data_IF_924912463390
#
_entry.id   IF_924912463390
#
_cell.length_a   1.000
_cell.length_b   1.000
_cell.length_c   1.000
_cell.angle_alpha   90.00
_cell.angle_beta   90.00
_cell.angle_gamma   90.00
#
_symmetry.space_group_name_H-M   'P 1'
#
loop_
_entity.id
_entity.type
_entity.pdbx_description
1 polymer ?
#
# COMPACT_ATOMS: atom_id res chain seq x y z
N UNK A 1 -5.17 10.26 30.62
CA UNK A 1 -6.40 11.14 29.66
C UNK A 1 -6.50 11.46 28.35
N UNK A 2 -6.67 10.48 27.72
CA UNK A 2 -6.77 10.40 26.21
C UNK A 2 -7.31 11.54 25.46
N UNK A 3 -6.66 12.43 25.15
CA UNK A 3 -6.95 13.59 24.46
C UNK A 3 -8.00 13.13 22.92
N UNK A 4 -9.54 12.99 23.32
CA UNK A 4 -10.57 12.76 22.80
C UNK A 4 -10.62 13.93 21.52
N UNK A 5 -9.55 13.99 20.19
CA UNK A 5 -10.03 14.84 19.14
C UNK A 5 -10.61 14.52 18.19
N UNK A 6 -11.51 15.12 17.47
CA UNK A 6 -12.19 14.21 16.07
C UNK A 6 -11.16 13.71 15.17
N UNK A 7 -11.83 12.22 14.49
CA UNK A 7 -10.94 12.53 13.15
C UNK A 7 -10.68 13.88 11.90
N UNK A 8 -9.27 13.11 11.62
CA UNK A 8 -8.96 14.59 10.38
C UNK A 8 -9.73 14.00 8.80
N UNK A 9 -10.01 12.80 8.71
CA UNK A 9 -10.28 12.64 7.41
C UNK A 9 -11.93 13.51 7.41
N UNK A 10 -12.08 14.23 6.93
CA UNK A 10 -13.91 15.03 6.22
C UNK A 10 -14.20 14.28 4.89
N UNK A 11 -13.28 13.42 4.09
CA UNK A 11 -13.53 12.78 2.83
C UNK A 11 -13.21 12.65 2.08
N UNK A 12 -13.15 12.26 0.77
CA UNK A 12 -12.62 11.97 -0.33
C UNK A 12 -13.12 12.45 -2.19
N UNK A 13 -12.29 12.39 -2.41
CA UNK A 13 -12.51 13.33 -3.84
C UNK A 13 -11.05 11.98 -5.07
N UNK A 14 -12.08 12.01 -6.17
CA UNK A 14 -11.51 11.81 -7.37
C UNK A 14 -10.43 12.51 -8.05
N UNK A 15 -9.40 11.64 -7.96
CA UNK A 15 -8.21 12.53 -8.51
C UNK A 15 -8.69 12.55 -10.43
N UNK A 16 -9.24 11.50 -11.24
CA UNK A 16 -9.64 11.82 -11.93
C UNK A 16 -10.56 13.00 -12.61
N UNK A 17 -11.59 12.48 -12.02
CA UNK A 17 -13.13 13.11 -12.21
C UNK A 17 -13.76 14.37 -11.40
N UNK A 18 -12.65 14.48 -10.05
CA UNK A 18 -12.95 15.80 -9.36
C UNK A 18 -14.05 15.37 -8.55
N UNK A 19 -14.87 13.98 -8.79
CA UNK A 19 -16.16 14.23 -7.60
C UNK A 19 -15.54 13.80 -6.37
N UNK A 20 -16.70 14.34 -5.46
CA UNK A 20 -16.33 14.35 -4.22
C UNK A 20 -17.38 13.37 -4.01
N UNK A 21 -16.72 13.19 -2.43
CA UNK A 21 -17.53 11.71 -1.69
C UNK A 21 -17.50 11.93 0.01
N UNK A 22 -18.82 11.90 0.92
CA UNK A 22 -18.20 12.50 2.25
C UNK A 22 -17.98 11.09 2.39
N UNK A 23 -17.10 11.31 3.89
CA UNK A 23 -16.22 9.93 4.36
C UNK A 23 -17.36 8.76 4.68
N UNK A 24 -18.77 9.23 5.57
CA UNK A 24 -19.52 8.40 5.82
C UNK A 24 -20.24 7.75 4.53
N UNK A 25 -19.90 7.55 3.68
CA UNK A 25 -20.44 6.91 2.24
C UNK A 25 -19.99 5.76 2.25
N UNK A 26 -20.50 4.17 2.35
CA UNK A 26 -20.13 3.23 1.95
C UNK A 26 -20.18 2.96 0.63
N UNK A 27 -18.86 3.48 0.21
CA UNK A 27 -18.15 3.25 -1.46
C UNK A 27 -16.70 2.61 -1.14
N UNK A 28 -16.78 1.68 -2.16
CA UNK A 28 -15.20 1.21 -2.84
C UNK A 28 -14.27 1.49 -3.24
N UNK A 29 -14.94 2.83 -4.50
CA UNK A 29 -14.52 3.42 -5.81
C UNK A 29 -15.18 4.57 -5.92
N UNK A 30 -14.61 5.52 -7.03
CA UNK A 30 -15.54 6.55 -7.24
C UNK A 30 -16.70 6.04 -8.13
N UNK A 31 -17.86 6.59 -7.58
CA UNK A 31 -19.21 6.43 -8.20
C UNK A 31 -19.33 6.80 -9.71
N UNK A 32 -18.47 7.67 -10.26
CA UNK A 32 -18.35 7.86 -11.77
C UNK A 32 -17.44 6.56 -12.44
N UNK A 33 -17.25 5.61 -11.76
CA UNK A 33 -16.12 4.61 -12.29
C UNK A 33 -16.61 3.45 -12.64
N UNK A 34 -16.65 2.92 -13.95
CA UNK A 34 -17.78 2.25 -14.74
C UNK A 34 -16.71 0.71 -15.28
N UNK A 35 -17.36 -0.01 -15.72
CA UNK A 35 -16.56 -1.57 -15.81
C UNK A 35 -15.65 -0.88 -17.42
N UNK A 36 -16.45 0.18 -18.10
CA UNK A 36 -15.22 0.50 -19.06
C UNK A 36 -14.74 1.76 -19.06
N UNK A 37 -15.00 2.09 -17.84
CA UNK A 37 -13.56 3.32 -17.26
C UNK A 37 -13.50 2.92 -15.96
N UNK A 38 -12.59 2.30 -15.77
CA UNK A 38 -11.81 2.56 -14.33
C UNK A 38 -10.87 3.46 -14.16
N UNK A 39 -10.65 4.44 -14.93
CA UNK A 39 -9.58 5.26 -14.38
C UNK A 39 -9.61 6.21 -13.51
N UNK A 40 -9.88 5.60 -12.39
CA UNK A 40 -10.76 6.66 -11.35
C UNK A 40 -9.73 6.06 -10.03
N UNK A 41 -9.64 6.97 -9.21
CA UNK A 41 -9.20 6.59 -7.82
C UNK A 41 -9.16 7.59 -7.20
N UNK A 42 -9.73 7.26 -5.78
CA UNK A 42 -10.28 8.33 -4.80
C UNK A 42 -9.05 8.50 -3.77
N UNK A 43 -8.77 9.91 -3.36
CA UNK A 43 -8.12 10.15 -2.34
C UNK A 43 -8.63 10.88 -1.11
N UNK A 44 -8.21 10.61 -0.08
CA UNK A 44 -8.62 10.96 1.60
C UNK A 44 -8.02 12.69 1.32
N UNK A 45 -9.78 13.02 1.80
CA UNK A 45 -9.34 14.50 1.92
C UNK A 45 -8.95 15.11 3.59
N UNK A 46 -8.33 15.50 3.82
CA UNK A 46 -7.92 15.51 5.86
C UNK A 46 -7.92 17.28 5.81
N UNK A 47 -8.49 17.66 7.47
CA UNK A 47 -8.06 18.64 7.97
C UNK A 47 -6.66 18.75 8.45
N UNK A 48 -6.00 20.00 8.32
CA UNK A 48 -4.53 20.10 8.32
C UNK A 48 -4.95 19.83 10.68
N UNK A 49 -4.00 19.17 11.17
CA UNK A 49 -4.05 18.89 12.96
C UNK A 49 -2.98 18.89 12.92
N UNK A 50 -2.42 19.31 14.43
CA UNK A 50 -1.31 18.48 14.96
C UNK A 50 -0.91 17.30 14.89
N UNK A 51 0.26 16.93 14.47
CA UNK A 51 0.54 15.65 14.77
C UNK A 51 1.00 14.95 15.88
N UNK A 52 0.11 14.31 16.46
CA UNK A 52 0.17 13.60 17.85
C UNK A 52 -0.12 12.38 18.23
N UNK A 53 0.47 11.50 18.07
CA UNK A 53 -0.12 9.71 18.24
C UNK A 53 -0.66 9.53 19.81
N UNK A 54 -1.43 8.87 19.93
CA UNK A 54 -1.54 7.79 20.97
C UNK A 54 -0.90 7.43 21.54
N UNK A 55 -0.38 7.04 22.88
CA UNK A 55 0.53 6.02 23.18
C UNK A 55 0.14 4.26 23.03
N UNK A 56 0.46 3.58 21.85
CA UNK A 56 -0.24 2.34 21.89
C UNK A 56 0.93 1.84 20.41
N UNK A 57 1.36 0.77 21.02
CA UNK A 57 2.69 -0.27 20.14
C UNK A 57 1.48 0.03 19.11
N UNK A 58 0.48 -0.76 18.90
CA UNK A 58 -0.88 -1.20 17.43
C UNK A 58 -1.08 0.29 16.65
N UNK A 59 -0.33 0.46 15.28
CA UNK A 59 -0.24 1.33 14.81
C UNK A 59 -1.81 2.13 14.66
N UNK A 60 -2.89 1.04 14.46
CA UNK A 60 -4.32 1.30 14.34
C UNK A 60 -5.21 2.05 14.98
N UNK A 61 -4.30 2.08 16.40
CA UNK A 61 -4.94 2.80 17.65
C UNK A 61 -3.83 3.66 17.75
N UNK A 62 -2.49 4.14 17.87
CA UNK A 62 -1.76 5.62 18.04
C UNK A 62 -2.03 6.22 16.60
N UNK A 63 -2.20 5.91 15.79
CA UNK A 63 -2.68 6.57 14.30
C UNK A 63 -4.30 7.13 14.13
N UNK A 64 -5.17 6.40 15.00
CA UNK A 64 -6.70 6.37 14.79
C UNK A 64 -7.19 7.16 13.81
N UNK A 65 -7.06 9.11 14.73
CA UNK A 65 -7.77 10.01 14.32
C UNK A 65 -7.40 10.44 13.10
N UNK A 66 -6.21 9.98 12.54
CA UNK A 66 -5.56 9.98 10.85
C UNK A 66 -6.33 9.40 10.21
N UNK A 67 -6.63 8.19 10.45
CA UNK A 67 -7.55 7.02 9.55
C UNK A 67 -8.75 7.49 9.07
N UNK A 68 -8.72 7.52 7.69
CA UNK A 68 -10.16 7.49 7.02
C UNK A 68 -11.51 6.22 7.49
N UNK A 69 -10.66 5.17 8.00
CA UNK A 69 -11.97 3.95 9.06
C UNK A 69 -12.34 4.98 9.42
N UNK A 70 -11.48 5.69 10.98
CA UNK A 70 -12.09 6.06 11.87
C UNK A 70 -12.97 7.05 11.47
N UNK A 71 -13.06 7.55 10.99
CA UNK A 71 -14.10 9.29 10.39
C UNK A 71 -15.25 8.41 9.62
N UNK A 72 -15.03 7.14 8.74
CA UNK A 72 -16.25 6.73 8.14
C UNK A 72 -16.82 5.79 9.56
N UNK A 73 -16.18 5.52 10.60
CA UNK A 73 -17.07 4.60 11.85
C UNK A 73 -18.19 5.63 12.52
N UNK A 74 -17.30 6.76 12.70
CA UNK A 74 -18.15 7.75 13.23
C UNK A 74 -18.98 8.83 12.41
N UNK A 75 -18.68 8.90 11.39
CA UNK A 75 -19.92 9.61 10.59
C UNK A 75 -20.77 8.64 10.40
N UNK A 76 -20.97 6.88 10.46
CA UNK A 76 -22.32 5.85 10.43
C UNK A 76 -22.49 5.72 11.76
N UNK A 77 -22.22 6.78 12.96
CA UNK A 77 -22.74 6.71 13.89
C UNK A 77 -22.29 5.69 15.50
N UNK A 78 -21.20 5.13 15.15
CA UNK A 78 -20.35 3.99 15.72
C UNK A 78 -19.29 4.51 16.99
N UNK A 79 -19.51 4.59 17.91
CA UNK A 79 -19.35 5.40 19.00
C UNK A 79 -17.74 4.98 19.24
N UNK A 80 -16.68 6.11 19.64
CA UNK A 80 -15.68 6.06 19.91
C UNK A 80 -14.66 4.62 20.52
N UNK A 81 -15.34 4.24 22.00
CA UNK A 81 -15.50 3.20 22.68
C UNK A 81 -15.72 1.66 21.77
N UNK A 82 -16.83 2.13 20.84
CA UNK A 82 -16.99 0.38 19.98
C UNK A 82 -15.83 0.71 18.59
N UNK A 83 -15.39 1.97 18.17
CA UNK A 83 -14.47 1.66 16.99
C UNK A 83 -13.46 1.28 17.62
N UNK A 84 -12.73 1.77 18.67
CA UNK A 84 -11.95 1.72 19.32
C UNK A 84 -11.58 -0.11 19.68
N UNK A 85 -12.55 -0.58 20.48
CA UNK A 85 -12.84 -1.87 20.72
C UNK A 85 -12.73 -3.18 19.41
N UNK A 86 -13.47 -2.49 18.20
CA UNK A 86 -13.64 -2.87 16.94
C UNK A 86 -11.90 -3.26 16.28
N UNK A 87 -11.15 -2.30 16.51
CA UNK A 87 -9.40 -2.59 16.15
C UNK A 87 -9.05 -3.59 17.11
N UNK A 88 -8.80 -3.61 18.64
CA UNK A 88 -8.63 -4.69 19.34
C UNK A 88 -9.23 -5.83 19.42
N UNK A 89 -10.20 -6.11 19.28
CA UNK A 89 -10.97 -7.64 18.78
C UNK A 89 -10.58 -8.47 17.21
N UNK A 90 -10.08 -7.38 16.44
CA UNK A 90 -10.08 -7.67 15.32
C UNK A 90 -8.20 -7.75 15.31
N UNK A 91 -7.57 -7.31 16.04
CA UNK A 91 -6.28 -7.24 16.07
C UNK A 91 -5.87 -8.51 16.75
N UNK A 92 -6.61 -9.04 18.09
CA UNK A 92 -6.66 -10.16 18.88
C UNK A 92 -6.93 -11.62 17.48
N UNK A 93 -7.91 -11.28 17.08
CA UNK A 93 -8.23 -12.60 16.10
C UNK A 93 -7.26 -12.61 14.75
N UNK A 94 -6.20 -11.55 14.62
CA UNK A 94 -5.26 -11.32 13.13
C UNK A 94 -4.10 -12.53 14.14
N UNK A 95 -4.09 -12.11 15.65
CA UNK A 95 -2.55 -12.88 16.00
C UNK A 95 -3.01 -14.06 16.10
N UNK A 96 -3.99 -14.35 16.30
CA UNK A 96 -5.16 -15.91 16.72
C UNK A 96 -4.06 -16.83 15.12
N UNK A 97 -4.42 -15.99 14.03
CA UNK A 97 -4.45 -16.92 12.63
C UNK A 97 -2.18 -16.66 12.71
N UNK A 98 -2.33 -15.16 12.67
CA UNK A 98 -0.73 -15.19 12.10
C UNK A 98 0.62 -15.68 13.25
N UNK A 99 0.34 -15.78 14.57
CA UNK A 99 0.88 -15.61 15.69
C UNK A 99 0.70 -14.66 15.94
N UNK A 100 1.30 -13.34 15.59
CA UNK A 100 1.17 -11.90 16.02
C UNK A 100 0.25 -10.71 15.63
N UNK A 101 -0.17 -10.25 16.63
CA UNK A 101 -0.86 -8.67 16.02
C UNK A 101 0.04 -7.89 15.03
N UNK A 102 -0.50 -6.59 14.93
CA UNK A 102 0.03 -5.32 14.22
C UNK A 102 0.86 -5.02 15.58
N UNK A 103 1.64 -4.09 15.19
CA UNK A 103 2.75 -4.05 15.81
C UNK A 103 3.74 -2.43 15.11
N UNK A 104 4.02 -1.39 15.48
CA UNK A 104 4.81 -0.54 15.28
C UNK A 104 5.99 -1.05 14.67
N UNK A 105 6.90 -1.19 13.57
CA UNK A 105 8.02 -1.60 13.21
C UNK A 105 8.96 -1.01 13.12
N UNK A 106 9.97 -1.57 13.32
CA UNK A 106 11.21 -1.11 13.51
C UNK A 106 11.75 0.00 12.70
N UNK A 107 12.37 1.07 12.80
CA UNK A 107 13.17 1.63 12.13
C UNK A 107 14.75 1.96 12.60
N UNK A 108 15.02 1.57 12.20
CA UNK A 108 16.98 1.73 12.76
C UNK A 108 18.15 1.99 11.08
N UNK A 109 18.43 3.02 11.94
CA UNK A 109 19.62 3.04 11.15
C UNK A 109 20.53 1.96 11.18
N UNK A 110 20.87 1.63 9.85
CA UNK A 110 21.99 0.93 9.72
C UNK A 110 23.11 0.47 9.02
N UNK A 111 24.30 0.77 10.40
CA UNK A 111 25.60 1.45 10.26
C UNK A 111 26.60 0.30 9.00
N UNK A 112 26.67 -0.22 8.98
CA UNK A 112 27.26 -1.28 8.14
C UNK A 112 26.56 -0.83 6.66
N UNK A 113 25.28 -1.07 6.67
CA UNK A 113 25.19 -0.50 5.02
C UNK A 113 25.14 0.87 4.91
N UNK A 114 25.48 1.84 5.54
CA UNK A 114 25.37 3.14 5.82
C UNK A 114 27.50 3.26 5.28
N UNK A 115 28.16 2.80 6.03
CA UNK A 115 29.21 2.88 5.75
C UNK A 115 29.89 1.98 4.11
N UNK A 116 29.14 1.10 4.23
CA UNK A 116 29.38 0.33 2.44
C UNK A 116 28.82 1.57 1.54
N UNK A 117 27.68 1.89 1.81
CA UNK A 117 27.18 2.96 0.28
C UNK A 117 28.16 4.51 1.05
N UNK A 118 29.15 5.04 1.48
CA UNK A 118 29.64 5.74 1.93
C UNK A 118 29.17 7.19 2.49
N UNK A 119 27.89 6.75 3.46
CA UNK A 119 27.76 7.63 4.11
C UNK A 119 28.34 8.50 5.21
N UNK A 120 28.40 9.36 5.89
CA UNK A 120 28.68 10.13 7.27
C UNK A 120 28.60 9.63 8.56
N UNK A 121 28.88 9.69 9.47
CA UNK A 121 28.45 9.35 10.60
C UNK A 121 26.89 10.50 11.37
N UNK A 122 26.63 11.97 10.43
CA UNK A 122 25.84 12.46 10.23
C UNK A 122 24.29 12.29 9.38
N UNK A 123 24.83 11.41 8.49
CA UNK A 123 23.93 10.66 7.60
C UNK A 123 23.22 9.47 7.75
N UNK A 124 22.85 8.70 6.73
CA UNK A 124 23.30 7.17 6.80
C UNK A 124 21.66 6.69 5.87
N UNK A 125 21.69 5.30 6.44
CA UNK A 125 20.64 4.80 5.45
C UNK A 125 19.62 4.06 6.73
N UNK A 126 18.50 4.30 6.68
CA UNK A 126 17.53 3.79 7.82
C UNK A 126 16.47 2.94 7.16
N UNK A 127 16.60 1.71 8.30
CA UNK A 127 15.59 0.58 7.48
C UNK A 127 14.03 0.60 8.49
N UNK A 128 13.18 1.02 7.90
CA UNK A 128 12.32 0.59 8.01
C UNK A 128 12.00 -1.09 7.88
N UNK A 129 11.52 -1.76 9.15
CA UNK A 129 11.49 -3.18 8.57
C UNK A 129 9.99 -3.62 8.48
N UNK A 130 9.03 -3.96 7.51
CA UNK A 130 7.88 -4.49 7.71
C UNK A 130 7.84 -5.87 6.98
N UNK A 131 9.03 -6.88 7.44
CA UNK A 131 8.84 -8.31 7.18
C UNK A 131 8.65 -8.84 8.43
N UNK A 132 8.51 -7.62 9.47
CA UNK A 132 8.38 -8.12 11.09
C UNK A 132 6.59 -8.17 11.30
N UNK A 133 6.68 -7.15 9.68
CA UNK A 133 4.62 -7.29 10.15
C UNK A 133 3.75 -8.66 10.26
N UNK A 134 2.75 -8.53 10.13
CA UNK A 134 1.13 -9.49 10.45
C UNK A 134 1.99 -10.04 8.71
N UNK A 135 1.56 -11.30 8.49
CA UNK A 135 1.93 -12.10 7.12
C UNK A 135 3.08 -11.65 6.48
N UNK A 136 3.92 -10.84 7.36
CA UNK A 136 5.40 -10.54 6.49
C UNK A 136 5.85 -9.71 6.02
N UNK A 137 4.57 -9.33 5.69
CA UNK A 137 4.52 -7.94 4.89
C UNK A 137 3.96 -6.37 5.04
N UNK A 138 4.44 -5.65 4.69
CA UNK A 138 3.31 -4.25 4.33
C UNK A 138 1.81 -4.63 4.12
N UNK A 139 1.76 -5.61 3.56
CA UNK A 139 0.31 -5.77 2.58
C UNK A 139 -1.31 -5.70 3.47
N UNK A 140 -0.47 -6.46 4.94
CA UNK A 140 -1.42 -7.05 5.80
C UNK A 140 -2.07 -5.24 6.43
N UNK A 141 -1.32 -4.20 6.30
CA UNK A 141 -1.97 -3.02 6.97
C UNK A 141 -3.02 -2.54 5.91
N UNK A 142 -2.72 -2.79 4.72
CA UNK A 142 -3.57 -1.96 3.49
C UNK A 142 -4.92 -2.96 3.69
N UNK A 143 -4.52 -4.17 4.03
CA UNK A 143 -6.05 -5.22 3.99
C UNK A 143 -6.91 -5.01 4.88
N UNK A 144 -6.03 -4.65 6.46
CA UNK A 144 -6.59 -4.57 7.75
C UNK A 144 -7.70 -3.07 7.72
N UNK A 145 -7.31 -2.24 7.15
CA UNK A 145 -8.26 -0.83 7.07
C UNK A 145 -9.68 -1.17 6.24
N UNK A 146 -9.31 -2.26 5.24
CA UNK A 146 -10.41 -2.80 4.29
C UNK A 146 -11.49 -3.33 4.87
N UNK A 147 -10.61 -4.47 5.72
CA UNK A 147 -11.92 -5.21 7.07
C UNK A 147 -12.66 -4.53 7.88
N UNK A 148 -11.83 -3.44 8.50
CA UNK A 148 -12.39 -2.65 9.62
C UNK A 148 -13.35 -1.62 8.38
N UNK A 149 -12.95 -1.36 7.71
CA UNK A 149 -14.42 -0.72 7.00
C UNK A 149 -15.38 -1.29 6.75
N UNK A 150 -15.25 -2.38 6.12
CA UNK A 150 -16.57 -3.33 6.21
C UNK A 150 -17.42 -3.95 7.41
N UNK A 151 -16.56 -4.09 8.33
CA UNK A 151 -17.05 -4.64 9.74
C UNK A 151 -17.53 -3.17 10.55
N UNK A 152 -17.57 -2.04 10.35
CA UNK A 152 -17.92 -0.53 10.92
C UNK A 152 -19.01 -0.68 10.02
N UNK A 153 -19.31 -1.17 8.86
CA UNK A 153 -20.39 -1.17 7.99
C UNK A 153 -21.84 -1.85 8.06
N UNK A 154 -20.95 -3.15 8.68
CA UNK A 154 -21.87 -4.26 8.90
C UNK A 154 -22.47 -3.75 10.23
N UNK A 155 -21.40 -2.93 11.95
CA UNK A 155 -21.68 -2.88 12.51
C UNK A 155 -22.90 -1.53 12.75
N UNK A 156 -22.79 -0.82 11.91
CA UNK A 156 -23.36 0.51 11.72
C UNK A 156 -25.17 -0.24 10.64
N UNK A 157 -25.63 -1.14 10.21
CA UNK A 157 -26.18 -1.48 9.47
C UNK A 157 -26.15 -1.06 7.95
N UNK A 158 -25.05 -0.61 7.52
CA UNK A 158 -25.00 0.45 6.47
C UNK A 158 -23.88 -0.90 5.33
N UNK A 159 -24.15 -1.91 5.79
CA UNK A 159 -23.35 -2.91 4.83
C UNK A 159 -24.17 -3.35 3.29
N UNK A 160 -23.86 -3.48 2.58
CA UNK A 160 -24.23 -3.52 1.17
C UNK A 160 -25.30 -5.23 1.12
N UNK A 161 -24.95 -5.77 1.67
CA UNK A 161 -25.55 -7.26 2.22
C UNK A 161 -26.51 -7.17 3.14
N UNK A 162 -26.62 -6.44 4.12
CA UNK A 162 -27.93 -6.09 4.64
C UNK A 162 -27.67 -7.06 6.11
N UNK A 163 -28.69 -8.19 6.52
CA UNK A 163 -28.65 -8.58 7.28
C UNK A 163 -28.40 -9.76 6.82
N UNK A 164 -28.04 -10.09 5.04
CA UNK A 164 -27.72 -11.08 4.67
C UNK A 164 -25.99 -12.07 4.57
N UNK A 165 -26.54 -12.87 4.28
CA UNK A 165 -24.88 -14.18 4.11
C UNK A 165 -23.44 -12.43 3.51
N UNK A 166 -22.61 -13.25 4.01
CA UNK A 166 -21.88 -12.02 3.77
C UNK A 166 -20.97 -12.37 2.18
N UNK A 167 -21.18 -11.64 1.32
CA UNK A 167 -20.17 -12.08 0.31
C UNK A 167 -18.91 -12.36 0.17
N UNK A 168 -18.53 -13.07 -1.15
CA UNK A 168 -17.08 -13.36 -0.56
C UNK A 168 -16.35 -12.35 -0.83
N UNK A 169 -15.14 -12.26 -0.37
CA UNK A 169 -13.69 -11.62 -0.45
C UNK A 169 -13.17 -11.86 -1.83
N UNK A 170 -12.45 -10.67 -2.78
CA UNK A 170 -11.55 -11.18 -3.89
C UNK A 170 -10.81 -11.10 -4.11
N UNK A 171 -9.70 -11.45 -4.92
CA UNK A 171 -8.21 -11.00 -4.56
C UNK A 171 -7.62 -11.23 -5.72
N UNK A 172 -7.02 -10.67 -6.69
CA UNK A 172 -6.04 -11.19 -7.57
C UNK A 172 -4.14 -11.17 -7.39
N UNK A 173 -4.13 -12.15 -6.50
CA UNK A 173 -2.44 -12.07 -6.42
C UNK A 173 -1.91 -13.03 -6.27
N UNK A 174 -0.79 -13.63 -6.48
CA UNK A 174 0.22 -14.59 -5.91
C UNK A 174 1.30 -14.44 -4.98
N UNK A 175 1.45 -13.16 -4.56
CA UNK A 175 2.26 -13.10 -3.27
C UNK A 175 1.65 -12.49 -1.88
N UNK A 176 2.61 -11.73 -1.14
CA UNK A 176 2.34 -11.02 -0.21
C UNK A 176 1.09 -10.53 0.08
N UNK A 177 0.40 -9.86 -1.00
CA UNK A 177 -0.95 -9.49 -1.02
C UNK A 177 -1.95 -10.46 -0.46
N UNK A 178 -1.84 -11.50 -1.64
CA UNK A 178 -2.75 -12.53 -1.39
C UNK A 178 -2.69 -13.32 -0.28
N UNK A 179 -1.43 -13.43 0.91
CA UNK A 179 -1.61 -14.32 1.86
C UNK A 179 -1.95 -13.52 2.77
N UNK A 180 -1.77 -12.19 2.90
CA UNK A 180 -2.23 -10.72 3.82
C UNK A 180 -3.56 -10.86 3.78
N UNK A 181 -4.47 -11.10 2.50
CA UNK A 181 -6.17 -10.93 2.78
C UNK A 181 -6.50 -12.35 3.09
N UNK A 182 -5.96 -13.28 2.73
CA UNK A 182 -6.49 -15.07 3.37
C UNK A 182 -6.29 -14.85 4.23
N UNK A 183 -5.01 -14.46 5.22
CA UNK A 183 -4.82 -14.41 6.80
C UNK A 183 -5.94 -13.08 7.74
N UNK A 184 -6.10 -12.74 7.07
CA UNK A 184 -6.93 -11.59 7.78
C UNK A 184 -8.60 -11.99 7.41
N UNK A 185 -8.88 -12.58 5.94
CA UNK A 185 -10.22 -13.14 6.35
C UNK A 185 -10.51 -14.22 6.90
N UNK A 186 -9.31 -15.66 6.79
CA UNK A 186 -9.57 -15.93 8.42
C UNK A 186 -9.33 -15.70 9.01
N UNK A 187 -8.89 -14.59 10.24
CA UNK A 187 -9.29 -14.43 11.39
C UNK A 187 -10.78 -13.99 11.54
N UNK A 188 -11.16 -13.46 10.57
CA UNK A 188 -13.10 -13.37 10.94
C UNK A 188 -14.02 -14.45 10.27
N UNK A 189 -13.63 -15.74 10.04
CA UNK A 189 -14.13 -16.47 9.52
C UNK A 189 -14.97 -15.93 8.09
N UNK A 190 -14.45 -15.42 7.41
CA UNK A 190 -14.68 -14.70 5.80
C UNK A 190 -14.23 -15.51 4.67
N UNK A 191 -15.21 -15.96 4.04
CA UNK A 191 -14.86 -16.83 2.49
C UNK A 191 -14.24 -15.78 1.86
N UNK A 192 -13.20 -16.35 1.00
CA UNK A 192 -12.32 -15.39 0.21
C UNK A 192 -12.14 -16.20 -1.07
N UNK A 193 -11.85 -15.65 -2.45
CA UNK A 193 -11.89 -16.44 -3.70
C UNK A 193 -10.45 -15.98 -3.89
N UNK A 194 -9.48 -16.49 -4.30
CA UNK A 194 -7.96 -15.75 -4.36
C UNK A 194 -7.67 -16.13 -6.03
N UNK A 195 -7.28 -15.49 -7.10
CA UNK A 195 -7.13 -15.61 -8.58
C UNK A 195 -5.57 -15.59 -9.13
N UNK A 196 -5.08 -16.52 -9.46
CA UNK A 196 -3.55 -16.73 -9.03
C UNK A 196 -2.96 -16.78 -10.27
N UNK A 197 -1.89 -16.99 -11.27
CA UNK A 197 -1.62 -17.11 -12.40
C UNK A 197 -1.29 -18.69 -12.88
N UNK A 198 -1.26 -19.49 -13.71
CA UNK A 198 -0.93 -21.14 -13.69
C UNK A 198 0.93 -20.83 -13.17
N UNK A 199 1.84 -20.16 -13.17
CA UNK A 199 2.94 -20.31 -12.80
C UNK A 199 3.34 -19.84 -11.55
N UNK A 200 1.85 -19.14 -10.62
CA UNK A 200 2.53 -19.11 -8.95
C UNK A 200 3.34 -20.32 -8.10
N UNK A 201 3.60 -20.05 -7.38
CA UNK A 201 4.89 -20.47 -6.46
C UNK A 201 3.86 -21.83 -5.98
N UNK A 202 4.56 -23.13 -5.51
CA UNK A 202 3.90 -24.14 -4.50
C UNK A 202 3.48 -23.61 -3.22
N UNK A 203 4.62 -22.96 -2.45
CA UNK A 203 4.57 -22.61 -1.39
C UNK A 203 3.78 -21.83 -1.01
N UNK A 204 3.60 -20.70 -1.88
CA UNK A 204 2.21 -19.79 -1.48
C UNK A 204 1.18 -20.31 -1.58
N UNK A 205 0.37 -21.04 -3.05
CA UNK A 205 -0.62 -21.91 -2.94
C UNK A 205 -0.82 -22.76 -1.90
N UNK A 206 0.48 -23.55 -1.11
CA UNK A 206 0.22 -23.89 -0.05
C UNK A 206 -0.07 -23.13 1.65
N UNK A 207 0.36 -22.22 1.36
CA UNK A 207 -0.07 -20.98 2.65
C UNK A 207 -1.54 -20.78 2.31
N UNK A 208 -2.16 -20.53 1.11
CA UNK A 208 -2.92 -19.91 0.85
C UNK A 208 -4.35 -20.94 1.31
N UNK A 209 -3.50 -22.25 0.62
CA UNK A 209 -4.80 -23.68 1.09
C UNK A 209 -4.87 -23.69 2.55
N UNK A 210 -3.55 -23.61 3.49
CA UNK A 210 -3.73 -23.81 4.64
C UNK A 210 -5.07 -22.45 5.73
N UNK A 211 -5.01 -21.65 4.65
CA UNK A 211 -5.43 -20.39 5.36
C UNK A 211 -6.72 -20.45 5.06
N UNK A 212 -7.71 -21.49 4.34
CA UNK A 212 -8.73 -21.79 3.52
C UNK A 212 -9.07 -21.09 3.01
N UNK A 213 -8.47 -20.44 1.52
CA UNK A 213 -8.74 -19.56 0.65
C UNK A 213 -9.36 -20.74 -0.01
N UNK A 214 -10.21 -20.17 -1.22
CA UNK A 214 -10.31 -20.81 -2.38
C UNK A 214 -9.65 -19.92 -3.47
N UNK A 215 -8.59 -20.89 -3.87
CA UNK A 215 -7.41 -20.48 -5.08
C UNK A 215 -8.32 -21.01 -6.30
N UNK A 216 -8.04 -20.17 -7.46
CA UNK A 216 -8.70 -20.22 -9.42
C UNK A 216 -7.47 -20.11 -9.62
N UNK A 217 -7.10 -21.00 -10.76
CA UNK A 217 -5.84 -20.97 -11.16
C UNK A 217 -6.64 -20.30 -12.52
N UNK A 218 -5.56 -18.87 -13.14
CA UNK A 218 -6.43 -18.47 -14.38
C UNK A 218 -5.24 -18.70 -15.59
N UNK A 219 -5.29 -19.28 -16.32
CA UNK A 219 -5.23 -19.73 -17.38
C UNK A 219 -5.70 -18.51 -18.60
N UNK A 220 -5.06 -18.45 -19.47
CA UNK A 220 -5.08 -17.02 -20.11
C UNK A 220 -6.08 -17.55 -21.50
N UNK A 221 -6.87 -17.21 -21.67
CA UNK A 221 -8.46 -17.90 -22.78
C UNK A 221 -7.73 -16.84 -23.95
N UNK A 222 -8.50 -17.52 -24.92
CA UNK A 222 -8.23 -16.41 -26.28
C UNK A 222 -9.27 -15.80 -26.76
N UNK A 223 -10.22 -15.77 -25.49
CA UNK A 223 -11.46 -14.83 -25.52
C UNK A 223 -11.29 -13.82 -24.68
N UNK A 224 -9.77 -13.66 -23.73
CA UNK A 224 -9.53 -12.74 -22.79
C UNK A 224 -9.10 -11.60 -23.62
N UNK A 225 -9.54 -10.32 -23.28
CA UNK A 225 -8.47 -9.18 -23.36
C UNK A 225 -7.29 -8.76 -23.27
N UNK A 226 -7.09 -8.02 -23.71
CA UNK A 226 -5.38 -8.09 -23.15
C UNK A 226 -5.18 -7.91 -21.68
N UNK A 227 -4.18 -7.70 -20.99
CA UNK A 227 -3.89 -7.37 -19.38
C UNK A 227 -3.85 -9.14 -18.66
N UNK A 228 -3.85 -9.00 -17.81
CA UNK A 228 -3.70 -10.18 -16.63
C UNK A 228 -5.02 -10.91 -16.93
N UNK A 229 -5.16 -12.20 -16.70
CA UNK A 229 -6.27 -13.27 -17.01
C UNK A 229 -6.71 -13.28 -15.50
N UNK A 230 -5.68 -12.95 -14.20
CA UNK A 230 -6.44 -12.99 -12.97
C UNK A 230 -6.73 -11.83 -12.53
N UNK A 231 -6.67 -10.76 -13.14
CA UNK A 231 -7.61 -9.37 -13.18
C UNK A 231 -8.97 -9.53 -13.81
N UNK A 232 -9.03 -10.20 -14.66
CA UNK A 232 -9.97 -10.27 -15.50
C UNK A 232 -11.13 -11.33 -14.91
N UNK A 233 -10.46 -12.52 -13.70
CA UNK A 233 -11.24 -13.29 -12.97
C UNK A 233 -11.98 -12.78 -12.05
N UNK A 234 -11.12 -11.91 -11.61
CA UNK A 234 -11.31 -11.28 -10.16
C UNK A 234 -12.70 -10.10 -10.42
N UNK A 235 -12.19 -9.53 -11.32
CA UNK A 235 -13.22 -8.35 -11.74
C UNK A 235 -14.82 -9.10 -12.61
N UNK A 236 -14.87 -10.58 -13.04
CA UNK A 236 -15.94 -11.31 -13.42
C UNK A 236 -16.46 -11.31 -11.76
N UNK A 237 -15.68 -11.75 -10.86
CA UNK A 237 -15.82 -12.29 -9.79
C UNK A 237 -16.62 -11.09 -8.84
N UNK A 238 -16.09 -9.83 -8.99
CA UNK A 238 -16.77 -8.84 -8.46
C UNK A 238 -17.98 -8.31 -8.93
N UNK A 239 -18.54 -8.01 -10.19
CA UNK A 239 -19.39 -8.40 -11.20
C UNK A 239 -20.42 -9.12 -10.32
N UNK A 240 -19.69 -10.30 -10.37
CA UNK A 240 -20.83 -11.19 -9.35
C UNK A 240 -21.66 -11.53 -8.08
N UNK A 241 -21.05 -10.16 -7.63
CA UNK A 241 -21.32 -9.69 -6.04
C UNK A 241 -20.15 -9.90 -5.12
N UNK A 242 -18.89 -10.45 -5.62
CA UNK A 242 -17.90 -10.34 -4.42
C UNK A 242 -17.38 -9.34 -4.03
N UNK A 243 -16.68 -8.83 -2.76
CA UNK A 243 -16.11 -8.01 -2.46
C UNK A 243 -14.65 -7.56 -2.84
N UNK A 244 -14.44 -7.17 -3.63
CA UNK A 244 -12.96 -6.33 -3.75
C UNK A 244 -11.97 -6.20 -2.38
N UNK A 245 -11.16 -7.23 -1.90
CA UNK A 245 -10.28 -7.05 -1.14
C UNK A 245 -8.90 -7.47 -1.40
N UNK A 246 -8.13 -6.19 -1.76
CA UNK A 246 -6.63 -6.33 -2.52
C UNK A 246 -6.18 -4.26 -2.08
N UNK A 247 -5.07 -4.52 -2.64
CA UNK A 247 -3.97 -3.77 -2.70
C UNK A 247 -3.86 -2.20 -3.64
N UNK A 248 -5.10 -2.15 -4.29
CA UNK A 248 -5.03 -1.14 -5.62
C UNK A 248 -6.66 -0.36 -5.45
N UNK A 249 -6.29 0.62 -5.14
CA UNK A 249 -7.01 1.80 -5.03
C UNK A 249 -8.04 2.34 -5.58
N UNK A 250 -7.84 1.72 -6.90
CA UNK A 250 -8.56 1.58 -8.03
C UNK A 250 -10.15 0.96 -8.09
N UNK A 251 -9.73 -0.47 -7.16
CA UNK A 251 -10.80 -1.44 -6.68
C UNK A 251 -11.42 -1.10 -5.54
N UNK A 252 -10.79 -0.66 -4.34
CA UNK A 252 -10.69 -0.35 -2.97
C UNK A 252 -9.95 0.51 -2.69
N UNK A 253 -10.48 1.76 -2.36
CA UNK A 253 -9.75 2.80 -1.84
C UNK A 253 -9.48 2.76 -0.14
N UNK A 254 -10.02 2.38 0.03
CA UNK A 254 -9.81 1.67 1.65
C UNK A 254 -8.84 0.72 2.01
N UNK A 255 -8.04 0.54 1.11
CA UNK A 255 -6.46 -0.24 1.27
C UNK A 255 -5.60 0.93 1.30
N UNK A 256 -6.22 2.11 0.80
CA UNK A 256 -5.41 3.29 0.58
C UNK A 256 -4.88 4.15 1.99
N UNK A 257 -5.54 3.48 3.15
CA UNK A 257 -5.36 4.22 4.61
C UNK A 257 -4.99 3.32 5.54
N UNK A 258 -4.81 2.00 5.28
CA UNK A 258 -3.45 1.53 6.10
C UNK A 258 -2.33 1.56 5.94
N UNK A 259 -1.61 1.47 4.81
CA UNK A 259 -0.71 2.00 4.31
C UNK A 259 0.23 3.83 4.96
N UNK A 260 -0.53 4.42 5.50
CA UNK A 260 -0.41 5.57 5.97
C UNK A 260 0.47 5.06 7.33
N UNK A 261 0.18 4.13 8.30
CA UNK A 261 0.54 4.05 9.23
C UNK A 261 2.04 3.88 9.19
N UNK A 262 2.44 3.03 8.10
CA UNK A 262 4.01 3.26 8.09
C UNK A 262 4.27 4.72 7.60
N UNK A 263 4.35 5.84 7.07
CA UNK A 263 4.92 6.95 7.04
C UNK A 263 4.87 7.52 8.40
N UNK A 264 3.51 7.50 9.36
CA UNK A 264 3.61 7.95 10.69
C UNK A 264 4.62 7.49 11.42
N UNK A 265 5.02 6.23 11.43
CA UNK A 265 5.82 5.53 12.02
C UNK A 265 7.04 5.85 11.54
N UNK A 266 7.39 6.28 10.70
CA UNK A 266 8.70 7.00 10.16
C UNK A 266 8.71 8.40 11.06
N UNK A 267 7.52 9.34 10.91
CA UNK A 267 7.46 10.64 11.16
C UNK A 267 7.52 10.49 12.89
N UNK A 268 7.07 9.35 13.41
CA UNK A 268 7.05 9.84 15.20
C UNK A 268 8.58 9.31 15.16
N UNK A 269 8.98 8.80 14.70
CA UNK A 269 10.65 8.02 15.20
C UNK A 269 11.67 9.45 14.47
N UNK A 270 11.59 9.64 13.32
CA UNK A 270 12.53 10.63 12.65
C UNK A 270 12.35 11.99 13.03
N UNK A 271 11.11 12.44 13.37
CA UNK A 271 10.62 14.15 13.29
C UNK A 271 11.06 14.81 11.68
N UNK A 272 11.75 15.65 11.80
CA UNK A 272 12.12 16.47 11.04
C UNK A 272 13.50 15.70 10.50
N UNK A 273 14.14 14.34 10.54
CA UNK A 273 15.39 14.28 10.45
C UNK A 273 15.55 13.45 8.91
N UNK A 274 13.94 13.00 8.40
CA UNK A 274 14.43 11.97 7.65
C UNK A 274 14.54 13.29 6.19
N UNK A 275 15.45 13.50 5.45
CA UNK A 275 16.12 14.11 4.09
C UNK A 275 15.20 13.12 2.45
N UNK A 276 14.97 12.07 2.62
CA UNK A 276 14.68 11.30 1.55
C UNK A 276 13.84 9.89 1.62
N UNK A 277 12.70 9.50 1.42
CA UNK A 277 12.67 8.15 1.22
C UNK A 277 12.26 7.94 0.03
N UNK A 278 12.73 6.21 -0.52
CA UNK A 278 12.84 5.37 -1.21
C UNK A 278 11.86 4.24 -1.04
N UNK A 279 10.65 4.72 -1.56
CA UNK A 279 9.50 3.28 -1.31
C UNK A 279 9.38 2.56 -2.73
N UNK A 280 9.28 0.94 -3.32
CA UNK A 280 9.42 0.49 -4.57
C UNK A 280 7.83 0.51 -5.19
N UNK A 281 7.63 0.28 -6.37
CA UNK A 281 6.13 0.46 -6.78
C UNK A 281 6.20 -0.19 -7.98
N UNK A 282 5.05 -1.38 -7.74
CA UNK A 282 4.22 -1.94 -8.71
C UNK A 282 3.12 -0.84 -9.23
N UNK A 283 1.80 -1.35 -8.11
CA UNK A 283 0.65 -1.02 -8.02
C UNK A 283 0.10 0.43 -7.81
N UNK A 284 1.74 0.91 -6.76
CA UNK A 284 1.53 2.39 -6.53
C UNK A 284 0.76 2.71 -5.04
N UNK A 285 -0.05 2.03 -4.57
CA UNK A 285 -0.78 2.40 -3.27
C UNK A 285 -0.20 2.22 -2.07
N UNK A 286 0.93 1.80 -2.22
CA UNK A 286 1.99 1.77 -0.92
C UNK A 286 2.53 3.24 -0.95
N UNK A 287 3.05 3.99 -2.01
CA UNK A 287 4.47 4.99 -2.26
C UNK A 287 3.33 5.74 -1.70
N UNK A 288 1.71 6.05 -2.91
CA UNK A 288 0.84 6.63 -2.49
C UNK A 288 0.68 7.21 -0.76
N UNK A 289 0.12 5.98 -0.43
CA UNK A 289 -0.03 6.01 1.34
C UNK A 289 1.53 6.30 2.21
N UNK A 290 2.39 6.69 1.65
CA UNK A 290 3.49 7.09 2.24
C UNK A 290 3.55 8.49 2.21
N UNK A 291 3.09 9.18 1.02
CA UNK A 291 3.38 10.41 0.62
C UNK A 291 1.98 11.34 1.15
N UNK A 292 1.30 10.43 1.25
CA UNK A 292 0.06 11.31 1.88
C UNK A 292 -0.14 11.23 3.08
N UNK A 293 0.58 10.27 3.67
CA UNK A 293 1.12 10.13 5.31
C UNK A 293 2.26 11.34 5.68
N UNK A 294 3.12 11.74 5.34
CA UNK A 294 3.83 12.86 5.02
C UNK A 294 3.05 14.11 5.08
N UNK A 295 2.40 14.01 4.05
CA UNK A 295 1.50 15.55 4.16
C UNK A 295 0.86 15.70 4.92
N UNK A 296 -0.23 14.54 5.49
CA UNK A 296 -0.63 14.43 6.82
C UNK A 296 -0.30 14.83 7.85
N UNK A 297 1.26 14.24 8.16
CA UNK A 297 1.81 14.94 9.20
C UNK A 297 2.48 16.40 9.09
N UNK A 298 2.45 16.88 8.04
CA UNK A 298 3.53 18.08 7.90
C UNK A 298 5.25 17.80 7.57
N UNK A 299 5.31 16.58 7.58
CA UNK A 299 7.03 16.34 7.17
C UNK A 299 6.76 16.16 5.22
N UNK A 300 8.15 16.97 4.82
CA UNK A 300 8.22 16.80 3.36
C UNK A 300 9.73 16.07 3.12
N UNK A 301 9.91 14.57 3.18
CA UNK A 301 10.92 14.21 2.90
C UNK A 301 11.05 14.12 1.29
N UNK A 302 12.15 13.98 0.65
CA UNK A 302 11.57 13.89 -0.73
C UNK A 302 11.68 12.63 -0.86
N UNK A 303 10.39 13.01 -1.81
CA UNK A 303 9.59 10.83 -1.79
C UNK A 303 10.37 10.48 -3.70
N UNK A 304 11.12 9.72 -2.97
CA UNK A 304 11.42 8.40 -4.32
C UNK A 304 10.68 7.84 -4.70
N UNK A 305 10.16 7.39 -6.02
CA UNK A 305 9.72 5.78 -6.37
C UNK A 305 10.60 5.45 -7.08
N UNK A 306 10.46 3.58 -6.52
CA UNK A 306 11.72 2.94 -7.34
C UNK A 306 11.39 1.95 -7.96
N UNK A 307 11.01 1.79 -9.46
CA UNK A 307 10.98 0.54 -10.12
C UNK A 307 11.73 -0.05 -11.15
N UNK A 308 11.68 -1.67 -11.16
CA UNK A 308 12.92 -1.90 -12.02
C UNK A 308 13.15 -1.43 -13.38
N UNK A 309 14.10 -1.11 -13.88
CA UNK A 309 14.28 -1.25 -15.71
C UNK A 309 13.16 -2.07 -16.72
N UNK A 310 13.13 -3.17 -16.15
CA UNK A 310 12.13 -4.31 -17.08
C UNK A 310 10.89 -3.93 -16.88
N UNK A 311 10.27 -2.74 -15.82
CA UNK A 311 8.99 -2.55 -15.96
C UNK A 311 8.64 -1.36 -15.31
N UNK A 312 8.42 -0.05 -16.08
CA UNK A 312 9.10 1.64 -15.38
C UNK A 312 7.68 2.30 -15.88
N UNK A 313 6.24 1.98 -15.82
CA UNK A 313 4.98 2.51 -16.10
C UNK A 313 5.40 3.78 -15.57
N UNK A 314 5.61 4.07 -14.12
CA UNK A 314 5.20 5.09 -13.26
C UNK A 314 6.24 6.38 -13.92
N UNK A 315 7.31 5.96 -14.59
CA UNK A 315 8.30 6.81 -14.43
C UNK A 315 7.80 7.51 -16.35
N UNK A 316 7.52 6.71 -17.16
CA UNK A 316 6.88 7.01 -18.54
C UNK A 316 5.71 8.34 -17.75
N UNK A 317 4.88 7.85 -16.70
CA UNK A 317 3.41 8.60 -16.54
C UNK A 317 4.22 9.82 -15.82
N UNK A 318 5.09 9.57 -14.80
CA UNK A 318 5.53 10.88 -14.84
C UNK A 318 6.29 11.81 -15.92
N UNK A 319 6.76 11.63 -16.86
CA UNK A 319 7.64 12.64 -17.94
C UNK A 319 6.17 12.81 -18.49
N UNK A 320 5.32 11.94 -18.92
CA UNK A 320 4.33 12.41 -19.88
C UNK A 320 3.62 13.28 -19.07
N UNK A 321 3.27 13.63 -16.93
CA UNK A 321 2.45 14.54 -16.93
C UNK A 321 3.06 16.03 -16.43
N UNK A 322 4.39 15.83 -16.40
CA UNK A 322 5.40 16.84 -16.88
C UNK A 322 5.52 17.25 -18.05
N UNK A 323 5.26 17.02 -19.19
CA UNK A 323 5.27 17.58 -20.78
C UNK A 323 3.87 18.21 -21.06
N UNK A 324 2.86 17.50 -20.05
CA UNK A 324 0.98 17.55 -21.14
C UNK A 324 0.44 18.92 -19.61
N UNK A 325 1.38 19.54 -18.76
CA UNK A 325 0.73 19.93 -17.93
C UNK A 325 1.03 20.37 -16.20
N UNK A 326 1.79 19.48 -15.81
CA UNK A 326 2.70 19.11 -14.36
C UNK A 326 1.82 18.00 -13.69
N UNK A 327 2.11 17.98 -12.73
CA UNK A 327 1.65 16.67 -11.83
C UNK A 327 0.20 16.81 -11.40
N UNK A 328 0.00 18.08 -11.14
CA UNK A 328 -1.51 18.53 -9.95
C UNK A 328 -2.18 18.10 -10.57
N UNK A 329 -3.29 17.35 -10.62
CA UNK A 329 -4.26 17.05 -11.39
C UNK A 329 -4.34 16.41 -12.66
N UNK A 330 -2.66 15.48 -13.07
CA UNK A 330 -2.99 14.44 -13.88
C UNK A 330 -3.51 13.26 -14.15
N UNK A 331 -4.38 13.36 -13.31
CA UNK A 331 -5.36 12.08 -13.14
C UNK A 331 -6.49 12.36 -13.91
N UNK A 332 -6.54 14.01 -14.43
CA UNK A 332 -7.86 14.17 -15.52
C UNK A 332 -6.66 13.89 -16.91
N UNK A 333 -5.97 13.52 -17.12
CA UNK A 333 -5.32 13.27 -18.23
C UNK A 333 -4.74 11.73 -18.56
N UNK A 334 -5.72 10.59 -17.10
CA UNK A 334 -4.97 9.50 -17.33
C UNK A 334 -4.71 8.43 -18.61
N UNK A 335 -5.45 8.56 -19.34
CA UNK A 335 -5.27 7.69 -20.84
C UNK A 335 -3.81 8.48 -21.77
N UNK A 336 -3.31 9.90 -21.08
CA UNK A 336 -2.37 10.60 -21.94
C UNK A 336 -1.15 10.01 -20.93
N UNK A 337 -0.83 9.67 -19.91
CA UNK A 337 -0.25 9.34 -18.90
C UNK A 337 0.37 8.49 -18.94
N UNK A 338 -0.74 6.78 -18.46
CA UNK A 338 -0.83 5.81 -17.97
C UNK A 338 -1.75 4.85 -18.66
N UNK A 339 -0.70 4.16 -19.30
CA UNK A 339 -1.45 2.74 -20.56
C UNK A 339 -0.13 1.57 -19.52
N UNK A 340 -0.82 0.33 -19.98
CA UNK A 340 0.14 -1.05 -19.96
C UNK A 340 1.43 -0.95 -20.15
N UNK A 341 2.58 -1.34 -19.80
CA UNK A 341 3.95 -1.68 -20.08
C UNK A 341 3.77 -2.38 -21.34
N UNK A 342 4.62 -2.05 -22.60
CA UNK A 342 4.82 -3.06 -23.94
C UNK A 342 5.20 -4.08 -23.74
N UNK A 343 6.60 -4.01 -22.86
CA UNK A 343 7.00 -5.47 -23.12
C UNK A 343 6.88 -6.22 -21.72
N UNK A 344 7.40 -6.94 -21.69
CA UNK A 344 7.12 -8.67 -20.93
C UNK A 344 7.99 -8.48 -19.51
N UNK A 345 7.03 -8.21 -18.62
CA UNK A 345 8.00 -7.27 -17.30
C UNK A 345 8.87 -7.99 -16.75
N UNK A 346 9.63 -7.96 -16.87
CA UNK A 346 10.87 -8.82 -15.70
C UNK A 346 11.48 -8.32 -14.74
N UNK A 347 11.85 -8.37 -14.26
CA UNK A 347 13.16 -8.31 -12.38
C UNK A 347 13.43 -9.23 -11.73
N UNK A 348 14.44 -9.53 -11.23
CA UNK A 348 14.45 -10.23 -9.44
C UNK A 348 13.45 -9.61 -8.63
N UNK A 349 12.86 -8.19 -8.49
CA UNK A 349 11.84 -7.80 -7.68
C UNK A 349 10.73 -7.80 -8.63
N UNK A 350 10.10 -9.09 -8.52
CA UNK A 350 8.71 -9.46 -9.25
C UNK A 350 7.73 -9.43 -8.95
N UNK A 351 7.73 -8.72 -7.38
CA UNK A 351 6.48 -8.23 -6.86
C UNK A 351 6.00 -6.68 -6.78
N UNK A 352 6.53 -6.02 -8.29
CA UNK A 352 6.37 -4.85 -8.89
C UNK A 352 6.76 -4.76 -10.22
N UNK A 353 6.32 -5.46 -10.60
CA UNK A 353 6.07 -5.49 -12.42
C UNK A 353 4.92 -5.74 -13.01
N UNK A 354 4.52 -5.21 -11.81
CA UNK A 354 2.77 -4.18 -12.52
C UNK A 354 2.77 -3.67 -13.45
N UNK A 355 1.93 -3.91 -15.15
CA UNK A 355 2.16 -3.40 -16.00
C UNK A 355 1.04 -1.92 -16.46
N UNK A 356 0.62 -1.46 -15.23
CA UNK A 356 0.18 -0.23 -14.99
C UNK A 356 0.33 -0.31 -13.74
N UNK A 357 0.83 1.43 -13.40
CA UNK A 357 0.84 1.56 -11.51
C UNK A 357 -0.38 2.09 -11.32
N UNK A 358 -1.47 1.55 -11.13
CA UNK A 358 -2.77 1.78 -10.68
C UNK A 358 -3.18 3.00 -9.82
N UNK A 359 -2.57 3.11 -8.90
CA UNK A 359 -2.31 4.39 -8.18
C UNK A 359 -1.54 5.64 -8.18
N UNK A 360 -1.04 5.70 -9.50
CA UNK A 360 0.48 6.68 -9.94
C UNK A 360 -0.26 8.10 -10.00
N UNK A 361 -1.19 8.24 -9.93
CA UNK A 361 -1.43 10.04 -9.58
C UNK A 361 -1.24 10.54 -8.15
N UNK A 362 -1.52 9.51 -7.62
CA UNK A 362 -1.33 10.21 -6.01
C UNK A 362 0.23 9.72 -5.74
N UNK A 363 1.17 9.27 -6.17
CA UNK A 363 2.68 8.83 -5.89
C UNK A 363 3.52 9.75 -6.81
N UNK A 364 2.80 10.21 -8.42
CA UNK A 364 2.93 11.44 -9.29
C UNK A 364 2.80 12.66 -7.84
N UNK A 365 1.92 13.12 -7.68
CA UNK A 365 1.59 14.23 -6.55
C UNK A 365 2.12 14.20 -5.54
N UNK A 366 2.75 13.73 -4.59
CA UNK A 366 3.45 13.23 -3.93
C UNK A 366 5.11 13.41 -4.12
N UNK A 367 5.60 13.01 -4.93
CA UNK A 367 6.69 13.15 -6.05
C UNK A 367 7.11 14.62 -6.17
N UNK A 368 6.06 15.05 -6.75
CA UNK A 368 5.94 16.87 -6.78
C UNK A 368 6.03 17.59 -5.79
N UNK A 369 5.52 17.06 -4.53
CA UNK A 369 4.94 18.04 -3.52
C UNK A 369 6.33 17.79 -2.53
N UNK A 370 6.96 17.29 -2.72
CA UNK A 370 8.76 16.82 -1.73
C UNK A 370 9.79 17.47 -2.52
N UNK A 371 9.44 17.34 -3.91
CA UNK A 371 10.70 17.46 -4.87
C UNK A 371 11.47 16.09 -5.30
N UNK A 372 10.82 15.32 -4.70
CA UNK A 372 11.20 13.99 -5.26
C UNK A 372 11.01 13.64 -6.68
N UNK A 373 11.76 12.59 -6.77
CA UNK A 373 11.41 11.90 -8.11
C UNK A 373 11.20 10.01 -8.64
N UNK A 374 10.90 9.44 -9.76
CA UNK A 374 10.81 8.63 -10.05
C UNK A 374 12.48 7.44 -10.26
N UNK A 375 12.84 6.83 -9.92
CA UNK A 375 13.75 5.64 -10.27
C UNK A 375 13.76 4.77 -10.85
N UNK A 376 14.55 4.60 -12.10
CA UNK A 376 14.47 3.37 -12.50
C UNK A 376 16.09 2.63 -12.53
N UNK A 377 15.74 1.87 -11.58
CA UNK A 377 16.99 0.93 -11.16
C UNK A 377 16.86 0.00 -12.39
N UNK A 378 18.54 -0.34 -12.65
CA UNK A 378 19.46 -1.27 -13.14
C UNK A 378 19.27 -3.02 -12.69
N UNK A 379 18.92 -3.79 -13.56
CA UNK A 379 18.83 -5.05 -12.74
C UNK A 379 20.31 -5.77 -12.11
N UNK A 380 21.05 -5.02 -12.04
CA UNK A 380 22.48 -5.11 -11.40
C UNK A 380 22.19 -4.31 -9.89
N UNK A 381 21.61 -3.42 -10.03
CA UNK A 381 21.18 -2.58 -8.10
C UNK A 381 20.38 -2.89 -7.68
N UNK A 382 19.47 -3.66 -8.16
CA UNK A 382 18.21 -4.91 -7.59
C UNK A 382 18.90 -6.11 -6.98
N UNK A 383 19.57 -6.74 -7.65
CA UNK A 383 20.60 -7.58 -7.05
C UNK A 383 21.45 -7.19 -5.77
N UNK A 384 21.89 -6.14 -6.53
CA UNK A 384 23.17 -5.91 -5.42
C UNK A 384 22.41 -5.45 -4.17
N UNK A 385 20.97 -4.02 -4.21
CA UNK A 385 20.31 -4.49 -3.06
C UNK A 385 19.71 -5.26 -2.12
N UNK A 386 19.40 -6.51 -2.87
CA UNK A 386 19.42 -7.68 -2.40
C UNK A 386 20.16 -7.81 -1.68
N UNK A 387 21.30 -8.42 -2.02
CA UNK A 387 22.30 -9.10 -1.47
C UNK A 387 22.78 -7.81 -0.17
N UNK A 388 22.94 -6.79 -0.96
CA UNK A 388 23.67 -5.87 0.75
C UNK A 388 22.17 -6.14 1.97
N UNK A 389 21.37 -5.47 1.45
CA UNK A 389 20.16 -5.43 2.34
C UNK A 389 19.77 -6.78 3.16
N UNK A 390 19.99 -7.93 2.70
CA UNK A 390 20.87 -9.32 3.63
C UNK A 390 21.54 -9.16 4.39
N UNK A 391 23.04 -9.02 3.82
CA UNK A 391 24.32 -9.63 4.49
C UNK A 391 24.59 -8.25 5.33
N UNK A 392 24.31 -7.30 5.05
CA UNK A 392 24.94 -6.18 6.03
C UNK A 392 23.72 -5.23 7.07
N UNK A 393 22.46 -6.00 6.70
CA UNK A 393 21.32 -5.80 7.78
C UNK A 393 20.70 -7.28 8.96
N UNK A 394 21.21 -8.64 8.30
CA UNK A 394 20.38 -9.29 9.05
C UNK A 394 19.08 -9.52 8.60
N UNK A 395 18.40 -8.20 7.73
CA UNK A 395 16.84 -8.79 7.87
C UNK A 395 16.72 -9.89 6.58
N UNK A 396 15.64 -10.92 6.89
CA UNK A 396 15.45 -11.18 5.96
C UNK A 396 14.46 -11.13 4.89
N UNK A 397 14.87 -10.21 3.89
CA UNK A 397 14.00 -9.58 2.82
C UNK A 397 13.84 -10.10 1.36
N UNK A 398 13.16 -9.98 1.08
CA UNK A 398 12.81 -10.14 -0.32
C UNK A 398 13.76 -9.58 -1.34
N UNK A 399 13.79 -9.56 -2.97
CA UNK A 399 14.14 -8.58 -3.60
C UNK A 399 13.55 -7.57 -3.91
N UNK A 400 12.06 -7.98 -4.13
CA UNK A 400 11.06 -6.96 -3.93
C UNK A 400 10.98 -5.99 -2.68
N UNK A 401 11.34 -6.39 -1.47
CA UNK A 401 11.22 -5.96 -0.09
C UNK A 401 12.92 -4.92 0.01
N UNK A 402 13.60 -5.14 -0.95
CA UNK A 402 15.05 -4.51 -1.20
C UNK A 402 14.79 -3.37 -2.10
N UNK A 403 13.59 -3.49 -3.13
CA UNK A 403 14.09 -2.28 -4.50
C UNK A 403 13.79 -1.16 -4.17
N UNK A 404 13.71 -0.42 -3.14
CA UNK A 404 13.87 0.89 -2.45
C UNK A 404 15.36 1.31 -2.24
N UNK A 405 15.98 0.45 -1.94
CA UNK A 405 17.42 0.15 -1.61
C UNK A 405 17.86 0.18 -2.94
N UNK A 406 17.68 -0.53 -3.90
CA UNK A 406 18.37 -0.13 -5.22
C UNK A 406 18.06 1.25 -6.02
N UNK A 407 17.09 1.90 -5.23
CA UNK A 407 16.98 3.48 -6.36
C UNK A 407 17.62 3.94 -5.21
N UNK A 408 18.28 4.37 -3.89
CA UNK A 408 19.92 4.54 -3.53
C UNK A 408 20.95 4.68 -4.09
N UNK A 409 20.96 2.74 -4.16
CA UNK A 409 22.40 2.96 -5.19
C UNK A 409 22.56 3.53 -6.23
N UNK A 410 20.85 3.49 -7.24
CA UNK A 410 21.14 3.99 -8.69
C UNK A 410 21.44 5.33 -8.10
N UNK A 411 20.89 6.22 -7.25
CA UNK A 411 21.17 7.43 -7.15
C UNK A 411 21.62 8.42 -5.81
N UNK A 412 23.30 7.36 -5.59
CA UNK A 412 24.20 7.66 -4.58
C UNK A 412 25.00 8.70 -4.68
N UNK A 413 25.19 9.07 -6.19
CA UNK A 413 25.88 10.34 -6.43
C UNK A 413 25.40 11.74 -6.16
N UNK A 414 23.65 11.60 -6.07
CA UNK A 414 22.87 12.87 -6.14
C UNK A 414 22.38 12.94 -4.81
N UNK A 415 23.01 11.76 -3.41
CA UNK A 415 22.87 12.10 -2.30
C UNK A 415 24.16 12.50 -1.27
N UNK A 416 23.52 13.48 -0.62
CA UNK A 416 24.92 14.08 0.23
C UNK A 416 25.13 13.16 1.24
N UNK A 417 26.64 12.56 1.82
CA UNK A 417 26.77 11.91 2.58
C UNK A 417 25.94 12.29 4.21
N UNK A 418 25.80 13.22 4.65
CA UNK A 418 25.10 13.75 5.45
C UNK A 418 23.59 13.46 5.86
N UNK A 419 22.56 13.11 4.74
CA UNK A 419 22.05 13.00 4.46
C UNK A 419 20.97 11.73 4.97
N UNK A 420 19.92 11.92 5.60
CA UNK A 420 19.35 10.98 6.54
C UNK A 420 18.43 10.20 5.27
N UNK A 421 18.43 8.58 4.89
CA UNK A 421 17.56 8.37 3.55
C UNK A 421 17.00 7.09 4.59
N UNK A 422 15.58 6.97 4.56
CA UNK A 422 14.66 5.81 4.71
C UNK A 422 14.92 5.05 3.62
N UNK A 423 14.87 3.91 3.94
CA UNK A 423 14.26 2.85 2.98
C UNK A 423 13.31 1.60 3.28
N UNK A 424 12.14 1.40 2.73
CA UNK A 424 11.18 0.20 3.56
C UNK A 424 11.55 -1.58 3.35
N UNK A 425 12.00 -1.99 3.95
CA UNK A 425 12.04 -3.66 3.67
C UNK A 425 10.48 -4.39 3.80
N UNK A 426 10.12 -4.29 2.68
CA UNK A 426 8.75 -4.16 2.99
C UNK A 426 7.71 -5.83 2.85
N UNK A 427 8.57 -6.73 2.59
CA UNK A 427 8.28 -7.86 2.79
C UNK A 427 9.44 -9.05 2.82
N UNK A 428 9.07 -10.13 3.62
CA UNK A 428 9.94 -11.26 3.55
C UNK A 428 10.30 -12.12 2.42
N UNK A 429 11.40 -12.71 2.44
CA UNK A 429 11.78 -13.64 1.56
C UNK A 429 11.19 -14.85 2.14
N UNK A 430 10.41 -15.72 1.34
CA UNK A 430 9.65 -17.23 1.10
C UNK A 430 10.80 -17.89 0.48
#
# INVERSE_FOLDING_TARGET
>A
MTSSGAPTVTGMRCAACGTRVPVGSNVLVCPRSTPADRHHVLHFESVVAPFRPDESDNPFLAYRRWLAVDAFGEAVGVPESGRIALIEELDAQVAAVAGTGFRKTPLTRMDALSDELGFSASGGVWVKDETRNVAGSHKARHIFTELLQLLLAERAGVAAWGNGARPSLSIASCGNAAIAASTLARAVDWPIDVFVPPAAEQEVLSVLGSLGARVHVCPRRDTDPAGDPCVHRFRESVARGSVPFGVQGTENVWCRDGGRTIGWEITDVMDHRADRVFVQVGGGAFAACVGDSFRASGLHPRLHAVQAEGCAPLARAWERALATGGATGAGARWAECMWPWENEPHSLADGILDDETYDWVGVVESMAATGGSPVVAPENDIAGAHLMGRSLTGVNVSPTGTAGLAGVITMREQIADDENVVVIFSGIQR
#
